data_IF_639036360041
#
_entry.id   IF_639036360041
#
_cell.length_a   1.000
_cell.length_b   1.000
_cell.length_c   1.000
_cell.angle_alpha   90.00
_cell.angle_beta   90.00
_cell.angle_gamma   90.00
#
_symmetry.space_group_name_H-M   'P 1'
#
loop_
_entity.id
_entity.type
_entity.pdbx_description
1 polymer ?
#
# COMPACT_ATOMS: atom_id res chain seq x y z
N UNK A 1 24.73 18.33 -16.85
CA UNK A 1 24.61 17.72 -15.31
C UNK A 1 25.61 18.49 -14.95
N UNK A 2 25.90 18.19 -13.75
CA UNK A 2 27.09 18.76 -12.99
C UNK A 2 27.76 17.12 -12.57
N UNK A 3 28.60 16.46 -12.96
CA UNK A 3 29.58 15.37 -12.69
C UNK A 3 30.18 15.52 -11.42
N UNK A 4 30.15 14.74 -9.74
CA UNK A 4 30.98 15.01 -8.71
C UNK A 4 32.16 14.49 -8.84
N UNK A 5 33.41 14.92 -9.42
CA UNK A 5 35.23 14.28 -9.46
C UNK A 5 35.06 13.58 -8.33
N UNK A 6 34.68 13.76 -6.75
CA UNK A 6 35.09 13.34 -5.49
C UNK A 6 34.03 12.37 -5.44
N UNK A 7 33.01 11.92 -5.88
CA UNK A 7 32.36 10.52 -5.38
C UNK A 7 31.91 9.52 -6.52
N UNK A 8 32.65 9.97 -8.13
CA UNK A 8 32.46 9.80 -8.81
C UNK A 8 30.84 9.18 -9.24
N UNK A 9 30.13 9.94 -9.18
CA UNK A 9 28.59 10.50 -9.45
C UNK A 9 27.93 10.81 -10.21
N UNK A 10 26.99 11.41 -10.80
CA UNK A 10 26.47 12.74 -11.53
C UNK A 10 25.41 12.92 -10.10
N UNK A 11 25.80 14.46 -10.00
CA UNK A 11 24.71 15.03 -9.22
C UNK A 11 23.24 14.93 -9.51
N UNK A 12 23.14 15.38 -10.80
CA UNK A 12 21.75 15.67 -11.88
C UNK A 12 22.22 14.97 -13.07
N UNK A 13 21.70 14.76 -14.06
CA UNK A 13 21.62 14.00 -15.35
C UNK A 13 20.45 14.75 -16.20
N UNK A 14 20.09 15.34 -17.08
CA UNK A 14 18.80 15.66 -17.43
C UNK A 14 19.13 14.52 -19.04
N UNK A 15 18.91 13.94 -19.45
CA UNK A 15 18.20 13.41 -21.15
C UNK A 15 17.43 13.94 -21.79
N UNK A 16 18.22 14.57 -22.92
CA UNK A 16 16.83 15.23 -23.95
C UNK A 16 16.24 14.12 -24.60
N UNK A 17 17.20 12.90 -24.67
CA UNK A 17 15.74 11.76 -25.47
C UNK A 17 14.58 11.15 -24.81
N UNK A 18 15.11 11.00 -23.63
CA UNK A 18 14.00 10.64 -22.32
C UNK A 18 12.72 11.57 -21.23
N UNK A 19 12.94 12.89 -21.70
CA UNK A 19 12.74 14.06 -21.14
C UNK A 19 12.83 13.49 -19.25
N UNK A 20 14.21 13.15 -19.34
CA UNK A 20 13.94 12.91 -17.28
C UNK A 20 14.96 13.38 -17.04
N UNK A 21 14.83 13.80 -15.56
CA UNK A 21 15.89 14.55 -14.37
C UNK A 21 16.34 12.81 -13.75
N UNK A 22 17.55 12.62 -13.85
CA UNK A 22 18.13 11.32 -12.89
C UNK A 22 19.05 12.02 -11.56
N UNK A 23 18.85 11.72 -10.62
CA UNK A 23 19.56 12.18 -9.30
C UNK A 23 20.49 11.27 -8.88
N UNK A 24 21.49 11.31 -8.51
CA UNK A 24 22.74 10.62 -8.13
C UNK A 24 22.81 8.94 -8.78
N UNK A 25 22.03 9.11 -9.89
CA UNK A 25 21.91 8.13 -11.15
C UNK A 25 22.78 8.63 -12.94
N UNK A 26 22.98 7.92 -13.51
CA UNK A 26 23.59 8.07 -14.82
C UNK A 26 22.33 7.52 -15.98
N UNK A 27 21.87 6.28 -15.00
CA UNK A 27 20.65 5.75 -15.71
C UNK A 27 19.46 6.64 -15.90
N UNK A 28 18.77 7.02 -16.61
CA UNK A 28 17.03 7.49 -17.09
C UNK A 28 16.12 6.81 -17.65
N UNK A 29 15.09 6.70 -17.14
CA UNK A 29 13.71 5.88 -17.73
C UNK A 29 12.89 7.05 -18.74
N UNK A 30 12.27 6.77 -20.20
CA UNK A 30 11.75 7.32 -20.31
C UNK A 30 10.23 6.94 -19.57
N UNK A 31 9.69 5.99 -18.78
CA UNK A 31 8.48 6.20 -17.86
C UNK A 31 8.15 7.05 -16.67
N UNK A 32 9.53 7.94 -16.43
CA UNK A 32 9.53 8.53 -15.42
C UNK A 32 9.93 9.76 -15.93
N UNK A 33 9.71 11.19 -15.22
CA UNK A 33 10.04 12.61 -15.25
C UNK A 33 11.08 12.79 -14.28
N UNK A 34 11.28 12.01 -13.26
CA UNK A 34 12.29 12.45 -12.39
C UNK A 34 12.33 11.03 -11.71
N UNK A 35 14.19 10.16 -11.63
CA UNK A 35 14.56 9.11 -11.47
C UNK A 35 15.89 9.28 -10.47
N UNK A 36 15.75 9.00 -9.16
CA UNK A 36 16.15 9.20 -8.42
C UNK A 36 16.94 7.90 -7.90
N UNK A 37 17.97 7.97 -7.66
CA UNK A 37 18.90 6.42 -7.16
C UNK A 37 19.27 6.89 -5.93
N UNK A 38 18.37 6.75 -4.94
CA UNK A 38 18.20 6.83 -3.56
C UNK A 38 16.92 7.08 -3.08
N UNK A 39 17.28 7.71 -1.09
CA UNK A 39 15.99 8.65 -0.64
C UNK A 39 15.86 9.73 -1.40
N UNK A 40 14.62 10.13 -1.21
CA UNK A 40 14.17 11.64 -0.97
C UNK A 40 13.73 11.83 0.62
N UNK A 41 14.57 13.28 0.41
CA UNK A 41 13.82 13.47 1.35
C UNK A 41 13.16 15.00 1.71
N UNK A 42 11.61 15.36 2.27
CA UNK A 42 11.55 16.25 1.80
C UNK A 42 11.11 17.28 3.14
N UNK A 43 11.62 18.10 3.52
CA UNK A 43 11.28 19.23 4.90
C UNK A 43 9.78 19.90 5.16
N UNK A 44 9.20 19.37 4.01
CA UNK A 44 7.14 19.33 4.14
C UNK A 44 6.92 18.74 3.36
N UNK A 45 5.57 18.54 3.17
CA UNK A 45 4.75 18.28 2.58
C UNK A 45 4.98 17.60 0.77
N UNK A 46 4.99 16.62 0.47
CA UNK A 46 4.61 16.13 -1.17
C UNK A 46 3.45 15.87 -1.63
N UNK A 47 2.92 16.57 -2.96
CA UNK A 47 1.55 17.04 -2.97
C UNK A 47 1.55 16.14 -4.15
N UNK A 48 0.56 15.27 -4.57
CA UNK A 48 0.13 14.41 -5.66
C UNK A 48 -1.21 15.39 -5.86
N UNK A 49 -1.77 15.48 -6.96
CA UNK A 49 -2.60 16.37 -7.81
C UNK A 49 -3.90 15.53 -7.66
N UNK A 50 -5.01 15.59 -7.71
CA UNK A 50 -6.40 15.10 -6.93
C UNK A 50 -7.58 15.90 -7.18
N UNK A 51 -7.24 16.71 -8.19
CA UNK A 51 -8.82 17.77 -8.61
C UNK A 51 -9.82 17.14 -9.29
N UNK A 52 -11.11 16.69 -8.36
CA UNK A 52 -12.15 16.20 -8.91
C UNK A 52 -12.53 16.72 -10.30
N UNK A 53 -12.11 17.71 -10.83
CA UNK A 53 -12.47 18.90 -12.70
C UNK A 53 -11.15 18.02 -13.28
N UNK A 54 -10.50 16.96 -12.50
CA UNK A 54 -9.47 16.66 -14.00
C UNK A 54 -10.09 14.84 -13.74
N UNK A 55 -10.73 14.27 -13.26
CA UNK A 55 -11.52 13.15 -12.88
C UNK A 55 -12.51 12.67 -13.69
N UNK A 56 -12.92 11.81 -14.77
CA UNK A 56 -13.84 11.01 -15.02
C UNK A 56 -14.12 9.42 -14.88
N UNK A 57 -15.27 9.28 -15.18
CA UNK A 57 -15.53 7.79 -14.46
C UNK A 57 -15.47 7.29 -13.13
N UNK A 58 -15.84 8.59 -11.82
CA UNK A 58 -15.26 8.15 -10.82
C UNK A 58 -16.38 7.22 -10.31
N UNK A 59 -16.03 5.84 -9.83
CA UNK A 59 -16.54 5.10 -9.17
C UNK A 59 -16.05 4.32 -7.65
N UNK A 60 -16.70 4.25 -6.98
CA UNK A 60 -16.31 3.53 -5.36
C UNK A 60 -15.44 2.34 -5.62
N UNK A 61 -14.47 1.39 -5.04
CA UNK A 61 -13.63 0.70 -5.49
C UNK A 61 -14.17 -0.56 -4.56
N UNK A 62 -14.62 -1.44 -5.50
CA UNK A 62 -16.14 -2.61 -4.90
C UNK A 62 -15.23 -3.43 -4.25
N UNK A 63 -15.34 -4.62 -3.64
CA UNK A 63 -14.72 -5.44 -2.92
C UNK A 63 -13.05 -5.13 -2.07
N UNK A 64 -13.20 -4.22 -1.54
CA UNK A 64 -11.89 -3.54 -1.19
C UNK A 64 -11.60 -4.37 0.09
N UNK A 65 -11.86 -4.91 1.22
CA UNK A 65 -11.50 -5.94 1.95
C UNK A 65 -11.24 -7.03 1.50
N UNK A 66 -11.94 -7.84 0.51
CA UNK A 66 -11.38 -8.78 -0.17
C UNK A 66 -10.00 -8.55 -0.93
N UNK A 67 -9.78 -7.43 -1.45
CA UNK A 67 -8.69 -7.19 -2.05
C UNK A 67 -7.51 -6.99 -1.04
N UNK A 68 -7.34 -5.83 -0.33
CA UNK A 68 -7.16 -5.96 1.09
C UNK A 68 -6.41 -7.57 1.43
N UNK A 69 -7.39 -8.43 1.83
CA UNK A 69 -7.06 -9.70 2.34
C UNK A 69 -6.33 -10.59 1.63
N UNK A 70 -6.19 -10.01 0.40
CA UNK A 70 -5.25 -10.83 -0.65
C UNK A 70 -4.01 -10.26 -0.40
N UNK A 71 -3.82 -9.20 -0.49
CA UNK A 71 -2.46 -8.68 -0.50
C UNK A 71 -1.70 -9.53 0.89
N UNK A 72 0.26 -9.96 0.67
CA UNK A 72 0.70 -10.09 1.50
C UNK A 72 2.10 -8.50 2.33
N UNK A 73 1.80 -8.27 3.27
CA UNK A 73 3.03 -7.56 3.57
C UNK A 73 3.86 -8.66 3.58
N UNK A 74 5.12 -7.94 3.15
CA UNK A 74 6.46 -8.68 3.58
C UNK A 74 7.52 -7.36 4.09
N UNK A 75 8.54 -8.33 4.46
CA UNK A 75 10.01 -7.83 5.36
C UNK A 75 11.22 -8.40 4.38
N UNK A 76 11.94 -7.38 3.62
CA UNK A 76 12.70 -7.78 2.92
C UNK A 76 14.28 -7.20 3.12
N UNK A 77 15.22 -7.70 2.20
CA UNK A 77 16.41 -7.24 2.20
C UNK A 77 16.92 -6.74 1.18
N UNK A 78 16.78 -5.18 0.34
CA UNK A 78 17.17 -5.36 -1.27
C UNK A 78 18.59 -5.84 -1.38
N UNK A 79 18.47 -6.27 -2.63
CA UNK A 79 19.50 -6.60 -3.60
C UNK A 79 19.52 -5.73 -4.43
N UNK A 80 21.42 -5.16 -3.92
CA UNK A 80 21.63 -3.76 -4.55
C UNK A 80 22.89 -4.38 -5.31
N UNK A 81 23.37 -3.42 -6.39
CA UNK A 81 24.20 -3.15 -7.38
C UNK A 81 25.71 -3.14 -6.68
N UNK A 82 26.81 -3.82 -7.38
CA UNK A 82 27.69 -3.82 -6.32
C UNK A 82 28.59 -2.57 -6.47
N UNK A 83 28.53 -1.42 -6.88
CA UNK A 83 28.67 0.17 -6.63
C UNK A 83 27.50 0.68 -6.13
N UNK A 84 26.78 0.43 -5.36
CA UNK A 84 25.41 1.01 -3.94
C UNK A 84 25.55 0.06 -3.05
N UNK A 85 26.23 -1.19 -2.85
CA UNK A 85 25.88 -1.80 -1.64
C UNK A 85 26.55 -1.19 -0.24
N UNK A 86 27.73 -0.53 -0.08
CA UNK A 86 28.51 0.26 1.31
C UNK A 86 27.25 0.76 2.11
N UNK A 87 26.59 1.47 1.15
CA UNK A 87 25.34 2.32 1.95
C UNK A 87 24.04 2.02 2.27
N UNK A 88 23.50 0.65 2.10
CA UNK A 88 22.70 0.24 2.15
C UNK A 88 22.34 -1.41 3.04
N UNK A 89 23.33 -2.42 2.81
CA UNK A 89 23.85 -3.36 2.92
C UNK A 89 23.47 -3.60 4.52
N UNK A 90 22.53 -4.72 4.92
CA UNK A 90 21.53 -5.37 5.72
C UNK A 90 20.45 -4.58 6.82
N UNK A 91 19.82 -3.95 5.99
CA UNK A 91 18.80 -2.90 6.55
C UNK A 91 17.53 -3.95 6.66
N UNK A 92 17.03 -4.58 7.08
CA UNK A 92 15.60 -4.67 6.76
C UNK A 92 14.57 -3.80 6.29
N UNK A 93 13.49 -4.16 5.39
CA UNK A 93 12.38 -2.77 4.73
C UNK A 93 11.31 -3.76 4.68
N UNK A 94 10.28 -3.36 5.06
CA UNK A 94 8.78 -3.49 4.47
C UNK A 94 7.88 -3.09 3.85
N UNK A 95 6.97 -3.73 3.03
CA UNK A 95 6.32 -3.34 1.82
C UNK A 95 5.59 -4.39 1.00
N UNK A 96 4.97 -4.05 -0.13
CA UNK A 96 4.48 -5.47 -0.68
C UNK A 96 5.51 -5.94 -1.79
N UNK A 97 4.97 -6.61 -2.62
CA UNK A 97 5.81 -7.14 -4.18
C UNK A 97 5.07 -7.44 -5.47
N UNK A 98 5.81 -5.90 -5.70
CA UNK A 98 4.58 -5.65 -6.69
C UNK A 98 4.13 -6.16 -7.81
N UNK A 99 4.95 -7.41 -8.34
CA UNK A 99 4.22 -8.53 -9.22
C UNK A 99 3.10 -9.20 -8.55
N UNK A 100 3.21 -9.58 -6.95
CA UNK A 100 1.94 -9.96 -6.50
C UNK A 100 0.32 -9.04 -6.62
N UNK A 101 1.56 -7.63 -6.21
CA UNK A 101 -0.12 -6.64 -6.65
C UNK A 101 -0.60 -6.65 -7.49
N UNK A 102 -0.04 -6.74 -8.52
CA UNK A 102 -0.23 -6.47 -10.03
C UNK A 102 -1.45 -8.10 -10.56
N UNK A 103 -1.39 -8.99 -9.78
CA UNK A 103 -2.39 -9.49 -10.08
C UNK A 103 -3.78 -9.05 -8.75
N UNK A 104 -3.89 -8.38 -8.30
CA UNK A 104 -4.98 -7.94 -7.42
C UNK A 104 -5.57 -6.82 -7.91
N UNK A 105 -4.82 -5.64 -8.06
CA UNK A 105 -4.87 -4.30 -7.74
C UNK A 105 -3.67 -3.85 -9.06
N UNK A 106 -4.07 -4.08 -10.56
CA UNK A 106 -3.01 -3.97 -11.30
C UNK A 106 -2.97 -1.99 -11.40
N UNK A 107 -3.78 -1.49 -11.19
CA UNK A 107 -4.18 -0.13 -11.29
C UNK A 107 -2.87 0.79 -10.57
N UNK A 108 -2.78 0.28 -9.30
CA UNK A 108 -1.50 0.66 -8.68
C UNK A 108 -0.01 0.23 -8.97
N UNK A 109 0.54 -0.38 -9.56
CA UNK A 109 1.75 -1.31 -10.28
C UNK A 109 2.25 -0.08 -11.63
N UNK A 110 2.93 -0.10 -11.55
CA UNK A 110 4.02 0.79 -12.79
C UNK A 110 4.69 -0.46 -13.51
N UNK A 111 5.06 -0.89 -14.52
CA UNK A 111 6.52 -1.20 -15.15
C UNK A 111 6.80 -0.33 -16.25
N UNK A 112 7.71 -0.28 -15.94
CA UNK A 112 8.81 1.08 -16.98
C UNK A 112 9.41 -0.40 -17.85
N UNK A 113 9.21 -0.53 -18.94
CA UNK A 113 9.49 -1.70 -19.71
C UNK A 113 10.47 -1.12 -20.08
N UNK A 114 11.37 0.22 -20.11
CA UNK A 114 12.82 0.44 -20.61
C UNK A 114 14.15 -0.18 -19.94
N UNK A 115 13.38 -0.29 -18.52
CA UNK A 115 14.30 -0.77 -17.73
C UNK A 115 14.25 -1.88 -16.69
N UNK A 116 13.17 -2.70 -17.30
CA UNK A 116 12.35 -3.83 -16.51
C UNK A 116 12.11 -3.85 -15.46
N UNK A 117 11.79 -2.66 -14.69
CA UNK A 117 11.43 -2.66 -13.34
C UNK A 117 9.86 -2.19 -13.01
N UNK A 118 9.54 -2.80 -11.96
CA UNK A 118 8.49 -2.60 -11.46
C UNK A 118 8.30 -1.80 -10.04
N UNK A 119 7.27 -0.66 -10.18
CA UNK A 119 6.72 0.16 -8.84
C UNK A 119 5.65 0.14 -8.60
N UNK A 120 5.77 0.47 -7.24
CA UNK A 120 3.70 0.07 -6.75
C UNK A 120 3.97 1.98 -6.21
N UNK A 121 2.45 2.61 -6.87
CA UNK A 121 2.08 3.55 -5.92
C UNK A 121 1.66 3.70 -4.87
N UNK A 122 2.19 3.84 -3.81
CA UNK A 122 1.73 3.29 -2.46
C UNK A 122 0.63 4.47 -2.29
N UNK A 123 0.91 5.80 -2.33
CA UNK A 123 0.28 6.88 -2.59
C UNK A 123 -1.66 6.21 -2.78
N UNK A 124 -1.94 5.54 -3.85
CA UNK A 124 -2.80 5.39 -4.85
C UNK A 124 -3.59 4.14 -4.04
N UNK A 125 -2.90 3.44 -2.91
CA UNK A 125 -3.53 2.02 -2.35
C UNK A 125 -4.74 2.60 -1.18
N UNK A 126 -4.11 4.26 -0.55
CA UNK A 126 -4.72 4.95 0.48
C UNK A 126 -5.89 4.91 0.18
N UNK A 127 -6.62 4.97 -0.88
CA UNK A 127 -8.45 4.94 -1.73
C UNK A 127 -8.77 2.97 -1.11
N UNK A 128 -7.93 2.22 -1.76
CA UNK A 128 -8.81 0.81 -1.24
C UNK A 128 -8.42 0.40 -0.04
N UNK A 129 -7.58 1.11 1.13
CA UNK A 129 -7.50 1.25 2.52
C UNK A 129 -8.45 1.35 2.84
N UNK A 130 -8.79 2.90 2.63
CA UNK A 130 -10.12 3.95 3.09
C UNK A 130 -11.57 3.00 2.77
N UNK A 131 -11.71 2.29 1.82
CA UNK A 131 -13.06 1.65 1.27
C UNK A 131 -12.92 0.09 2.32
N UNK A 132 -11.74 -0.50 2.30
CA UNK A 132 -11.55 -1.90 3.24
C UNK A 132 -11.79 -1.50 4.34
N UNK A 133 -11.44 -0.13 5.20
CA UNK A 133 -11.97 -0.01 6.49
C UNK A 133 -13.45 -0.11 6.86
N UNK A 134 -14.59 0.74 5.92
CA UNK A 134 -15.46 0.95 5.34
C UNK A 134 -16.36 -0.76 5.52
N UNK A 135 -15.75 -1.24 4.42
CA UNK A 135 -15.86 -2.59 4.44
C UNK A 135 -16.28 -3.63 5.67
N UNK A 136 -14.97 -3.07 6.34
CA UNK A 136 -14.82 -3.89 7.89
C UNK A 136 -15.48 -3.36 9.02
N UNK A 137 -15.54 -2.16 8.95
CA UNK A 137 -16.47 -1.30 9.66
C UNK A 137 -18.21 -1.95 10.04
N UNK A 138 -18.85 -2.15 8.71
CA UNK A 138 -20.03 -2.68 8.35
C UNK A 138 -19.80 -4.30 8.80
N UNK A 139 -19.04 -5.44 8.96
CA UNK A 139 -19.24 -6.47 9.36
C UNK A 139 -18.73 -6.28 10.88
N UNK A 140 -18.21 -5.07 11.52
CA UNK A 140 -18.55 -5.35 12.94
C UNK A 140 -19.54 -4.96 13.55
N UNK A 141 -20.33 -4.15 12.62
CA UNK A 141 -22.17 -3.14 13.05
C UNK A 141 -22.87 -4.78 12.91
N UNK A 142 -22.75 -5.47 12.29
CA UNK A 142 -23.23 -7.16 11.79
C UNK A 142 -23.15 -7.46 13.12
N UNK A 143 -21.88 -7.98 13.21
CA UNK A 143 -21.97 -8.61 14.62
C UNK A 143 -21.92 -8.56 15.85
N UNK A 144 -22.15 -6.60 16.08
CA UNK A 144 -22.68 -6.59 16.92
C UNK A 144 -24.06 -6.47 17.28
N UNK A 145 -24.89 -6.85 15.95
CA UNK A 145 -26.62 -6.83 15.80
C UNK A 145 -26.87 -8.38 16.21
N UNK A 146 -25.57 -9.43 16.20
CA UNK A 146 -26.31 -10.89 15.95
C UNK A 146 -25.32 -10.99 18.10
N UNK A 147 -24.58 -10.89 18.50
CA UNK A 147 -23.89 -10.64 19.89
C UNK A 147 -24.95 -10.01 20.71
N UNK A 148 -25.97 -8.59 20.40
CA UNK A 148 -26.86 -8.80 21.09
C UNK A 148 -28.13 -9.57 20.71
N UNK A 149 -28.30 -9.97 19.77
CA UNK A 149 -28.93 -10.84 19.93
C UNK A 149 -29.08 -12.75 20.73
N UNK A 150 -27.92 -12.56 20.43
CA UNK A 150 -27.44 -13.89 20.93
C UNK A 150 -27.15 -13.57 23.02
N UNK A 151 -27.09 -12.60 23.15
CA UNK A 151 -26.98 -12.26 24.85
C UNK A 151 -28.96 -12.19 25.46
N UNK A 152 -29.81 -11.47 24.21
CA UNK A 152 -31.03 -11.76 24.66
C UNK A 152 -31.59 -13.22 24.77
N UNK A 153 -30.70 -14.07 23.91
CA UNK A 153 -31.39 -15.43 23.61
C UNK A 153 -30.73 -16.23 24.82
N UNK A 154 -29.87 -16.06 25.37
CA UNK A 154 -28.67 -16.49 26.45
C UNK A 154 -29.83 -15.96 28.03
N UNK A 155 -30.35 -14.67 27.93
CA UNK A 155 -30.89 -14.48 29.08
C UNK A 155 -32.09 -14.90 29.10
N UNK A 156 -32.97 -15.31 27.98
CA UNK A 156 -34.27 -15.98 28.47
C UNK A 156 -34.01 -17.62 28.51
N UNK A 157 -32.72 -17.69 28.11
CA UNK A 157 -32.49 -19.64 28.68
C UNK A 157 -32.18 -19.10 30.10
N UNK A 158 -31.94 -18.79 30.41
CA UNK A 158 -30.83 -18.49 31.86
C UNK A 158 -32.13 -17.93 32.89
N UNK A 159 -33.07 -17.83 32.74
CA UNK A 159 -34.64 -17.46 33.25
C UNK A 159 -35.48 -18.91 33.29
N UNK A 160 -35.29 -19.22 32.12
CA UNK A 160 -35.85 -20.82 31.86
C UNK A 160 -34.98 -21.61 33.05
N UNK A 161 -33.99 -21.89 32.64
CA UNK A 161 -32.96 -22.72 33.94
C UNK A 161 -33.33 -22.64 34.62
N UNK A 162 -33.55 -21.28 35.51
CA UNK A 162 -33.52 -21.22 37.12
C UNK A 162 -35.17 -21.30 37.26
N UNK A 163 -36.48 -21.21 36.16
CA UNK A 163 -37.67 -21.19 36.68
C UNK A 163 -38.40 -23.23 36.94
N UNK A 164 -37.35 -23.82 35.55
CA UNK A 164 -37.03 -25.57 36.15
C UNK A 164 -36.50 -25.74 37.14
N UNK A 165 -35.65 -25.33 37.80
CA UNK A 165 -35.07 -25.86 39.11
C UNK A 165 -35.74 -25.56 40.19
N UNK A 166 -36.19 -24.44 40.08
CA UNK A 166 -37.19 -23.75 41.38
C UNK A 166 -38.82 -24.78 41.23
N UNK A 167 -38.96 -25.85 40.17
CA UNK A 167 -39.99 -26.53 40.37
C UNK A 167 -39.13 -28.16 40.28
N UNK A 168 -38.30 -28.19 40.36
CA UNK A 168 -37.82 -29.34 40.50
C UNK A 168 -37.73 -29.61 42.37
N UNK A 169 -37.20 -28.55 42.89
CA UNK A 169 -37.07 -28.61 44.07
C UNK A 169 -38.22 -28.52 44.90
N UNK A 170 -39.48 -28.84 44.55
CA UNK A 170 -41.02 -28.98 45.38
C UNK A 170 -41.48 -29.90 44.82
#
# INVERSE_FOLDING_TARGET
GHYSQNYGRWIYYHSLGNNCMGIASSATSSSYSLYVSGSIYATSNIVAYSDRRKKENIETIDNALGKILQMRGVSYNRIYEEHIKDSWTGKTEIGLIAQEVMEILPEVVTHAEDVDEYGINYGNVVGLLVEGIKDQAKIVEEQKEIINNQQKDIDKLKEMVYNIQQMMEK
#
